data_IF_021920255680
#
_entry.id   IF_021920255680
#
_cell.length_a   1.000
_cell.length_b   1.000
_cell.length_c   1.000
_cell.angle_alpha   90.00
_cell.angle_beta   90.00
_cell.angle_gamma   90.00
#
_symmetry.space_group_name_H-M   'P 1'
#
loop_
_entity.id
_entity.type
_entity.pdbx_description
1 polymer ?
#
# COMPACT_ATOMS: atom_id res chain seq x y z
N UNK A 1 -20.81 21.53 -4.91
CA UNK A 1 -19.38 22.93 -5.71
C UNK A 1 -18.55 21.53 -6.17
N UNK A 2 -18.39 20.89 -7.36
CA UNK A 2 -17.68 20.01 -7.22
C UNK A 2 -15.77 20.37 -7.67
N UNK A 3 -14.91 20.30 -7.60
CA UNK A 3 -13.92 20.74 -7.26
C UNK A 3 -13.63 19.75 -9.10
N UNK A 4 -12.91 20.76 -9.57
CA UNK A 4 -12.18 19.87 -11.37
C UNK A 4 -10.68 19.91 -10.71
N UNK A 5 -10.21 19.02 -9.89
CA UNK A 5 -9.35 18.42 -9.55
C UNK A 5 -8.30 17.30 -10.68
N UNK A 6 -7.54 18.06 -11.73
CA UNK A 6 -6.01 17.24 -12.14
C UNK A 6 -6.01 16.41 -13.06
N UNK A 7 -5.90 17.29 -14.01
CA UNK A 7 -5.27 16.84 -15.77
C UNK A 7 -3.90 16.08 -15.63
N UNK A 8 -3.23 15.53 -14.62
CA UNK A 8 -2.50 14.60 -14.80
C UNK A 8 -2.96 13.39 -14.50
N UNK A 9 -2.63 12.79 -16.12
CA UNK A 9 -2.76 11.51 -16.46
C UNK A 9 -2.26 10.35 -15.51
N UNK A 10 -2.01 10.94 -14.12
CA UNK A 10 -1.92 9.71 -13.25
C UNK A 10 -2.65 9.03 -12.71
N UNK A 11 -3.31 7.72 -13.09
CA UNK A 11 -3.98 6.92 -12.24
C UNK A 11 -3.21 5.97 -12.05
N UNK A 12 -3.56 5.16 -10.50
CA UNK A 12 -2.18 4.48 -10.22
C UNK A 12 -2.88 2.95 -11.41
N UNK A 13 -1.69 2.18 -11.30
CA UNK A 13 -1.98 0.88 -11.64
C UNK A 13 -3.01 -0.31 -11.34
N UNK A 14 -3.64 -0.93 -12.13
CA UNK A 14 -4.42 -2.59 -11.42
C UNK A 14 -3.69 -2.51 -10.37
N UNK A 15 -4.57 -3.03 -9.22
CA UNK A 15 -3.69 -3.69 -7.93
C UNK A 15 -3.03 -2.94 -7.25
N UNK A 16 -2.60 -1.27 -7.60
CA UNK A 16 -2.57 -0.48 -6.49
C UNK A 16 -2.77 -0.20 -5.14
N UNK A 17 -4.34 -0.62 -4.98
CA UNK A 17 -5.47 0.09 -4.12
C UNK A 17 -5.34 -1.30 -3.03
N UNK A 18 -5.86 -2.38 -3.36
CA UNK A 18 -5.33 -3.31 -3.20
C UNK A 18 -3.85 -4.02 -2.55
N UNK A 19 -3.05 -3.19 -3.32
CA UNK A 19 -1.61 -3.83 -2.10
C UNK A 19 -1.97 -2.83 -1.28
N UNK A 20 -1.91 -1.76 -1.23
CA UNK A 20 -2.27 -0.78 -0.23
C UNK A 20 -2.88 -1.04 0.88
N UNK A 21 -4.18 -1.89 0.53
CA UNK A 21 -5.26 -2.08 1.46
C UNK A 21 -4.43 -3.51 2.74
N UNK A 22 -3.76 -4.75 1.68
CA UNK A 22 -3.06 -5.61 1.79
C UNK A 22 -2.14 -4.98 3.76
N UNK A 23 -1.69 -3.98 3.41
CA UNK A 23 -0.36 -3.69 4.21
C UNK A 23 -0.67 -2.91 5.16
N UNK A 24 -2.48 -1.92 5.18
CA UNK A 24 -3.04 -1.08 5.93
C UNK A 24 -3.33 -2.01 6.94
N UNK A 25 -4.35 -3.22 6.27
CA UNK A 25 -4.82 -4.27 7.30
C UNK A 25 -4.05 -5.23 8.15
N UNK A 26 -2.53 -4.99 7.91
CA UNK A 26 -1.69 -5.95 8.40
C UNK A 26 -1.12 -5.02 9.20
N UNK A 27 -0.89 -3.81 9.22
CA UNK A 27 -0.06 -2.91 9.89
C UNK A 27 -1.42 -2.62 10.80
N UNK A 28 -2.96 -2.58 11.16
CA UNK A 28 -3.69 -2.76 12.10
C UNK A 28 -4.05 -3.75 12.98
N UNK A 29 -3.44 -5.32 12.41
CA UNK A 29 -3.54 -6.50 13.08
C UNK A 29 -2.00 -6.66 14.06
N UNK A 30 -0.86 -5.81 13.90
CA UNK A 30 0.91 -5.84 14.23
C UNK A 30 0.85 -4.71 15.76
N UNK A 31 0.45 -3.25 14.78
CA UNK A 31 0.47 -2.39 15.91
C UNK A 31 1.54 -2.34 15.68
N UNK A 32 2.45 -2.00 14.82
CA UNK A 32 3.85 -1.57 15.12
C UNK A 32 3.85 -0.32 15.57
N UNK A 33 5.04 -0.03 16.19
CA UNK A 33 5.29 1.27 16.23
C UNK A 33 6.46 1.69 15.64
N UNK A 34 7.31 1.11 14.43
CA UNK A 34 7.49 1.73 13.30
C UNK A 34 6.72 1.22 12.27
N UNK A 35 6.11 1.87 11.16
CA UNK A 35 4.87 1.83 10.20
C UNK A 35 6.04 1.43 8.92
N UNK A 36 7.56 2.00 8.72
CA UNK A 36 8.15 2.25 7.64
C UNK A 36 8.64 0.92 7.97
N UNK A 37 9.63 0.62 8.88
CA UNK A 37 10.09 -0.84 9.02
C UNK A 37 9.12 -2.07 8.98
N UNK A 38 8.19 -1.86 9.01
CA UNK A 38 7.30 -2.91 8.92
C UNK A 38 6.76 -3.07 7.65
N UNK A 39 6.12 -1.93 6.97
CA UNK A 39 5.73 -1.98 5.51
C UNK A 39 7.40 -3.10 4.44
N UNK A 40 8.16 -2.02 4.74
CA UNK A 40 9.53 -2.74 4.00
C UNK A 40 9.61 -3.85 4.20
N UNK A 41 9.34 -4.75 5.26
CA UNK A 41 9.50 -6.48 5.48
C UNK A 41 8.42 -7.02 4.91
N UNK A 42 7.29 -6.20 5.06
CA UNK A 42 5.88 -7.06 4.97
C UNK A 42 6.12 -6.86 2.79
N UNK A 43 6.32 -6.21 2.36
CA UNK A 43 7.07 -6.36 0.90
C UNK A 43 7.78 -7.59 0.55
N UNK A 44 9.33 -7.33 1.07
CA UNK A 44 9.79 -7.87 0.94
C UNK A 44 9.38 -9.50 0.90
N UNK A 45 8.61 -9.92 2.14
CA UNK A 45 8.11 -11.31 2.50
C UNK A 45 7.29 -11.96 1.23
N UNK A 46 6.14 -10.49 0.41
CA UNK A 46 5.77 -10.84 -0.19
C UNK A 46 6.60 -11.17 -1.70
N UNK A 47 7.50 -10.31 -1.91
CA UNK A 47 8.18 -10.55 -3.11
C UNK A 47 9.17 -12.50 -2.63
N UNK A 48 9.65 -12.53 -1.58
CA UNK A 48 9.88 -13.97 -1.32
C UNK A 48 8.87 -15.46 -1.92
N UNK A 49 7.74 -14.71 -0.91
CA UNK A 49 6.55 -15.92 -1.34
C UNK A 49 6.05 -16.03 -2.72
N UNK A 50 6.34 -15.39 -3.58
CA UNK A 50 6.23 -15.21 -4.98
C UNK A 50 7.44 -15.84 -5.94
N UNK A 51 8.10 -15.97 -5.47
CA UNK A 51 9.13 -17.19 -5.72
C UNK A 51 9.42 -18.25 -5.89
#
# INVERSE_FOLDING_TARGET
>A
MSLPFSSTGLSPPDGFMSLLEGLALEVLRAQPTDVVDFAARYFQKLLEDRE
#
